data_IF_944953444360
#
_entry.id   IF_944953444360
#
_cell.length_a   1.000
_cell.length_b   1.000
_cell.length_c   1.000
_cell.angle_alpha   90.00
_cell.angle_beta   90.00
_cell.angle_gamma   90.00
#
_symmetry.space_group_name_H-M   'P 1'
#
loop_
_entity.id
_entity.type
_entity.pdbx_description
1 polymer ?
#
# COMPACT_ATOMS: atom_id res chain seq x y z
N UNK A 1 56.10 -1.90 -13.66
CA UNK A 1 55.31 -0.76 -12.90
C UNK A 1 54.16 -0.32 -13.51
N UNK A 2 53.12 -0.02 -13.82
CA UNK A 2 51.90 0.80 -14.51
C UNK A 2 51.11 0.82 -13.56
N UNK A 3 50.46 1.45 -12.57
CA UNK A 3 49.44 0.89 -11.64
C UNK A 3 47.95 1.29 -12.22
N UNK A 4 46.72 0.70 -11.73
CA UNK A 4 45.21 1.33 -12.48
C UNK A 4 45.12 2.36 -12.19
N UNK A 5 44.40 3.00 -13.26
CA UNK A 5 43.20 4.22 -13.17
C UNK A 5 41.91 3.78 -13.30
N UNK A 6 41.48 3.64 -12.13
CA UNK A 6 40.01 4.11 -11.48
C UNK A 6 39.18 4.03 -12.60
N UNK A 7 38.27 2.92 -12.43
CA UNK A 7 36.50 2.75 -12.83
C UNK A 7 36.05 3.64 -12.08
N UNK A 8 35.88 5.24 -12.86
CA UNK A 8 34.57 5.91 -12.15
C UNK A 8 33.02 5.42 -12.20
N UNK A 9 33.04 4.68 -11.76
CA UNK A 9 31.57 4.30 -11.42
C UNK A 9 31.02 5.77 -11.13
N UNK A 10 30.17 6.59 -12.04
CA UNK A 10 29.36 7.51 -11.80
C UNK A 10 28.16 7.32 -11.31
N UNK A 11 28.00 7.00 -9.64
CA UNK A 11 27.21 7.21 -9.05
C UNK A 11 25.79 7.53 -9.70
N UNK A 12 24.56 6.97 -9.68
CA UNK A 12 23.19 7.93 -9.43
C UNK A 12 23.16 9.03 -9.36
N UNK A 13 22.55 9.43 -10.15
CA UNK A 13 21.65 11.00 -10.75
C UNK A 13 20.61 10.49 -10.01
N UNK A 14 20.72 10.86 -8.37
CA UNK A 14 19.12 10.50 -7.72
C UNK A 14 18.62 11.72 -8.36
N UNK A 15 17.87 11.91 -9.25
CA UNK A 15 16.87 12.83 -9.95
C UNK A 15 15.62 13.24 -8.66
N UNK A 16 16.01 13.74 -8.00
CA UNK A 16 15.46 14.96 -7.03
C UNK A 16 14.11 15.83 -7.98
N UNK A 17 12.96 15.01 -7.98
CA UNK A 17 11.79 15.83 -8.30
C UNK A 17 12.18 17.19 -8.18
N UNK A 18 11.67 17.77 -9.08
CA UNK A 18 11.60 19.79 -8.74
C UNK A 18 10.61 20.12 -8.11
N UNK A 19 10.56 20.19 -6.62
CA UNK A 19 9.70 20.84 -5.85
C UNK A 19 8.32 21.48 -6.09
N UNK A 20 8.40 21.65 -7.59
CA UNK A 20 7.30 22.32 -8.14
C UNK A 20 6.59 21.70 -8.77
N UNK A 21 6.71 20.53 -9.58
CA UNK A 21 6.64 18.93 -9.94
C UNK A 21 5.68 18.32 -8.86
N UNK A 22 6.61 18.14 -7.55
CA UNK A 22 6.29 17.48 -6.35
C UNK A 22 5.17 17.90 -6.13
N UNK A 23 4.84 19.24 -5.87
CA UNK A 23 3.39 20.41 -5.64
C UNK A 23 2.32 20.25 -6.36
N UNK A 24 2.44 20.13 -7.47
CA UNK A 24 1.19 19.67 -8.78
C UNK A 24 1.08 18.33 -8.67
N UNK A 25 1.83 17.21 -8.85
CA UNK A 25 1.51 15.69 -8.88
C UNK A 25 0.46 15.37 -7.36
N UNK A 26 0.78 16.29 -6.13
CA UNK A 26 0.30 16.15 -5.12
C UNK A 26 -1.46 16.93 -5.05
N UNK A 27 -0.77 17.87 -5.72
CA UNK A 27 -2.63 18.66 -6.05
C UNK A 27 -3.18 17.64 -6.63
N UNK A 28 -2.89 17.42 -7.73
CA UNK A 28 -3.65 16.61 -9.25
C UNK A 28 -4.00 14.91 -8.19
N UNK A 29 -3.16 14.89 -7.30
CA UNK A 29 -3.70 12.97 -6.53
C UNK A 29 -4.64 13.55 -5.38
N UNK A 30 -4.17 14.86 -4.97
CA UNK A 30 -5.87 14.96 -3.81
C UNK A 30 -7.15 15.41 -4.71
N UNK A 31 -7.02 15.92 -5.61
CA UNK A 31 -7.90 15.89 -6.72
C UNK A 31 -8.74 14.22 -7.11
N UNK A 32 -8.23 13.59 -7.92
CA UNK A 32 -8.31 12.64 -8.05
C UNK A 32 -9.52 12.09 -7.13
N UNK A 33 -8.42 12.01 -6.10
CA UNK A 33 -8.64 10.97 -4.63
C UNK A 33 -10.82 11.69 -4.50
N UNK A 34 -10.63 13.29 -4.33
CA UNK A 34 -12.05 13.99 -3.99
C UNK A 34 -12.93 13.30 -4.62
N UNK A 35 -12.55 13.46 -6.26
CA UNK A 35 -13.52 12.82 -7.59
C UNK A 35 -14.17 11.51 -7.21
N UNK A 36 -12.73 10.84 -6.64
CA UNK A 36 -13.53 9.25 -6.68
C UNK A 36 -13.82 8.79 -5.92
N UNK A 37 -13.91 9.53 -4.43
CA UNK A 37 -15.00 9.66 -3.12
C UNK A 37 -16.25 10.00 -3.15
N UNK A 38 -15.92 11.40 -4.29
CA UNK A 38 -17.73 11.52 -4.02
C UNK A 38 -18.30 10.98 -4.85
N UNK A 39 -17.81 9.93 -5.94
CA UNK A 39 -18.43 8.86 -6.71
C UNK A 39 -18.94 8.20 -6.29
N UNK A 40 -17.99 7.24 -5.41
CA UNK A 40 -18.44 5.58 -5.01
C UNK A 40 -18.78 6.14 -3.11
N UNK A 41 -17.97 7.35 -2.66
CA UNK A 41 -18.49 7.37 -1.13
C UNK A 41 -19.11 8.54 -1.11
N UNK A 42 -20.36 9.22 -1.39
CA UNK A 42 -20.67 10.25 -1.31
C UNK A 42 -20.70 10.74 0.21
N UNK A 43 -21.51 9.73 1.01
CA UNK A 43 -21.90 9.97 2.55
C UNK A 43 -20.86 10.14 3.41
N UNK A 44 -19.38 9.33 3.18
CA UNK A 44 -18.20 9.59 3.80
C UNK A 44 -17.82 11.12 3.62
N UNK A 45 -17.57 11.59 2.15
CA UNK A 45 -17.40 12.62 1.77
C UNK A 45 -18.11 14.12 2.28
N UNK A 46 -19.61 13.74 2.69
CA UNK A 46 -20.05 14.75 2.90
C UNK A 46 -19.47 14.67 4.84
N UNK A 47 -19.38 13.42 5.50
CA UNK A 47 -19.31 13.69 6.78
C UNK A 47 -17.53 14.36 6.99
N UNK A 48 -16.82 14.27 6.58
CA UNK A 48 -16.01 14.77 6.08
C UNK A 48 -15.80 16.53 5.84
N UNK A 49 -16.81 16.71 4.56
CA UNK A 49 -16.88 18.14 4.59
C UNK A 49 -17.82 18.95 5.44
N UNK A 50 -18.42 18.44 6.60
CA UNK A 50 -18.81 18.77 7.46
C UNK A 50 -18.17 19.20 8.76
N UNK A 51 -16.98 18.22 9.15
CA UNK A 51 -16.16 18.21 9.96
C UNK A 51 -14.87 19.43 9.15
N UNK A 52 -14.79 19.75 7.74
CA UNK A 52 -14.19 20.72 7.22
C UNK A 52 -12.51 20.17 7.20
N UNK A 53 -12.56 18.46 6.71
CA UNK A 53 -11.26 18.14 7.01
C UNK A 53 -11.12 17.16 5.47
N UNK A 54 -12.04 17.57 4.56
CA UNK A 54 -12.14 16.76 3.42
C UNK A 54 -10.71 16.82 2.59
N UNK A 55 -10.29 18.39 2.44
CA UNK A 55 -8.91 18.97 2.16
C UNK A 55 -7.99 18.27 2.46
N UNK A 56 -7.73 17.77 3.90
CA UNK A 56 -6.63 17.84 4.75
C UNK A 56 -6.26 16.54 4.21
N UNK A 57 -7.92 15.37 4.07
CA UNK A 57 -7.75 13.72 4.36
C UNK A 57 -7.18 13.90 2.75
N UNK A 58 -7.50 14.44 2.02
CA UNK A 58 -7.51 14.34 0.40
C UNK A 58 -6.15 14.27 -0.01
N UNK A 59 -5.53 15.83 1.27
CA UNK A 59 -3.84 16.21 1.14
C UNK A 59 -3.26 14.70 1.59
N UNK A 60 -3.45 14.22 2.87
CA UNK A 60 -2.86 13.14 3.23
C UNK A 60 -2.84 11.71 2.54
N UNK A 61 -3.89 11.62 2.06
CA UNK A 61 -3.71 10.87 0.96
C UNK A 61 -3.00 10.75 -0.67
N UNK A 62 -2.42 11.82 -1.02
CA UNK A 62 -2.01 12.41 -1.86
C UNK A 62 -0.54 12.50 -1.46
N UNK A 63 0.08 13.00 -0.68
CA UNK A 63 1.23 12.81 0.09
C UNK A 63 1.69 11.15 0.23
N UNK A 64 1.26 10.16 0.77
CA UNK A 64 1.68 9.31 0.65
C UNK A 64 1.29 8.37 -0.49
N UNK A 65 0.53 8.52 -1.29
CA UNK A 65 0.61 8.09 -2.95
C UNK A 65 1.94 8.33 -3.79
N UNK A 66 2.21 10.23 -3.37
CA UNK A 66 3.30 10.48 -3.82
C UNK A 66 4.75 10.01 -3.85
N UNK A 67 4.38 9.72 -2.08
CA UNK A 67 6.17 8.51 -1.57
C UNK A 67 5.95 7.52 -2.12
N UNK A 68 5.08 6.78 -2.15
CA UNK A 68 4.89 5.47 -2.45
C UNK A 68 5.28 5.20 -4.32
N UNK A 69 4.67 6.21 -4.88
CA UNK A 69 5.51 6.45 -6.63
C UNK A 69 6.74 6.30 -6.83
N UNK A 70 7.34 7.51 -5.92
CA UNK A 70 8.70 7.73 -6.05
C UNK A 70 9.77 6.46 -5.36
N UNK A 71 9.23 5.81 -4.15
CA UNK A 71 9.30 4.23 -3.73
C UNK A 71 9.58 3.30 -4.80
N UNK A 72 8.47 2.86 -5.54
CA UNK A 72 8.10 2.58 -6.93
C UNK A 72 8.87 2.61 -8.20
N UNK A 73 9.12 3.48 -8.41
CA UNK A 73 9.94 4.17 -9.51
C UNK A 73 11.54 4.14 -8.68
N UNK A 74 12.12 3.99 -7.66
CA UNK A 74 13.59 4.00 -7.28
C UNK A 74 13.75 2.43 -7.71
N UNK A 75 12.65 1.49 -7.23
CA UNK A 75 12.73 0.12 -7.19
C UNK A 75 12.28 -0.79 -8.93
N UNK A 76 12.53 0.53 -9.94
CA UNK A 76 12.65 0.17 -11.24
C UNK A 76 10.94 -0.29 -12.23
N UNK A 77 10.06 0.26 -11.57
CA UNK A 77 8.95 0.53 -12.14
C UNK A 77 9.14 1.84 -12.94
N UNK A 78 8.23 1.53 -14.04
CA UNK A 78 7.69 3.29 -14.75
C UNK A 78 6.85 3.60 -14.04
N UNK A 79 6.24 5.16 -14.20
CA UNK A 79 5.92 6.41 -13.75
C UNK A 79 4.35 5.59 -13.43
N UNK A 80 3.84 5.56 -14.43
CA UNK A 80 2.07 5.00 -14.78
C UNK A 80 1.84 3.64 -14.28
N UNK A 81 2.90 2.76 -13.97
CA UNK A 81 2.69 1.54 -13.08
C UNK A 81 3.05 2.10 -11.59
N UNK A 82 3.86 2.81 -11.32
CA UNK A 82 3.71 3.09 -9.91
C UNK A 82 2.68 3.50 -9.58
N UNK A 83 1.98 4.76 -10.05
CA UNK A 83 0.78 5.76 -9.75
C UNK A 83 -0.74 4.88 -10.18
N UNK A 84 -0.53 3.72 -10.85
CA UNK A 84 -1.58 3.10 -10.58
C UNK A 84 -1.76 1.92 -9.33
N UNK A 85 -0.79 1.49 -8.78
CA UNK A 85 -0.41 1.01 -7.70
C UNK A 85 -0.70 1.68 -6.31
N UNK A 86 -0.08 2.99 -6.48
CA UNK A 86 0.03 4.23 -5.61
C UNK A 86 -1.66 4.55 -5.54
N UNK A 87 -2.59 4.64 -6.51
CA UNK A 87 -3.58 5.10 -6.21
C UNK A 87 -4.21 4.30 -6.25
N UNK A 88 -3.98 2.59 -6.42
CA UNK A 88 -5.04 1.47 -5.77
C UNK A 88 -4.80 1.62 -3.94
N UNK A 89 -3.56 1.63 -3.26
CA UNK A 89 -3.60 1.51 -2.30
C UNK A 89 -4.47 2.60 -1.58
N UNK A 90 -3.76 4.18 -1.88
CA UNK A 90 -4.16 4.83 -0.92
C UNK A 90 -5.56 5.92 -1.50
N UNK A 91 -5.93 5.70 -2.62
CA UNK A 91 -7.00 6.61 -3.05
C UNK A 91 -8.52 5.44 -3.56
N UNK A 92 -7.67 4.53 -4.06
CA UNK A 92 -9.58 3.41 -4.69
C UNK A 92 -9.62 2.51 -3.27
N UNK A 93 -8.48 2.29 -2.46
CA UNK A 93 -8.68 0.95 -1.50
C UNK A 93 -9.42 1.67 -0.27
N UNK A 94 -10.80 1.13 0.06
CA UNK A 94 -10.74 1.60 1.39
C UNK A 94 -10.07 1.39 2.66
N UNK A 95 -10.19 2.49 3.81
CA UNK A 95 -9.48 2.22 4.67
C UNK A 95 -10.70 0.45 5.26
N UNK A 96 -10.40 -0.47 5.11
CA UNK A 96 -10.76 -1.38 5.57
C UNK A 96 -11.46 -0.98 6.88
N UNK A 97 -12.58 -1.12 7.71
CA UNK A 97 -12.84 -1.19 9.07
C UNK A 97 -12.51 -2.68 9.43
N UNK A 98 -11.80 -3.54 8.68
CA UNK A 98 -11.54 -5.03 8.58
C UNK A 98 -10.10 -5.13 8.05
N UNK A 99 -9.49 -4.88 9.32
CA UNK A 99 -7.98 -5.09 9.31
C UNK A 99 -8.10 -5.93 10.97
N UNK A 100 -9.90 -6.44 11.09
CA UNK A 100 -10.04 -7.41 11.91
C UNK A 100 -9.94 -9.09 10.83
N UNK A 101 -9.95 -9.33 10.07
CA UNK A 101 -9.69 -10.54 9.30
C UNK A 101 -8.24 -11.31 9.86
N UNK A 102 -7.22 -10.47 10.19
CA UNK A 102 -6.02 -11.09 10.74
C UNK A 102 -5.93 -11.84 11.82
N UNK A 103 -7.33 -11.47 12.80
CA UNK A 103 -7.27 -12.10 14.16
C UNK A 103 -8.28 -13.80 13.96
N UNK A 104 -9.41 -13.63 12.56
CA UNK A 104 -10.28 -14.59 13.12
C UNK A 104 -9.59 -16.06 12.27
N UNK A 105 -8.88 -15.35 11.17
CA UNK A 105 -8.09 -16.78 10.23
C UNK A 105 -6.82 -17.26 11.82
N UNK A 106 -6.65 -17.03 13.25
CA UNK A 106 -5.84 -17.06 14.02
C UNK A 106 -6.67 -18.30 14.80
N UNK A 107 -7.75 -18.17 15.11
CA UNK A 107 -8.70 -18.91 15.95
C UNK A 107 -8.82 -20.36 15.24
N UNK A 108 -9.13 -19.82 14.18
CA UNK A 108 -10.30 -20.55 12.87
C UNK A 108 -9.09 -21.97 12.91
N UNK A 109 -7.88 -21.39 12.43
CA UNK A 109 -6.81 -21.87 12.58
C UNK A 109 -6.43 -22.92 13.54
N UNK A 110 -6.32 -22.45 15.15
CA UNK A 110 -6.08 -23.51 15.81
C UNK A 110 -7.05 -24.08 16.34
N UNK A 111 -8.50 -23.81 15.95
CA UNK A 111 -9.25 -25.14 16.14
C UNK A 111 -9.24 -25.93 14.86
N UNK A 112 -8.53 -25.70 13.62
CA UNK A 112 -8.42 -26.72 12.59
C UNK A 112 -7.20 -27.39 12.78
N UNK A 113 -6.08 -26.88 13.33
CA UNK A 113 -4.46 -27.67 13.92
C UNK A 113 -5.23 -28.54 15.21
N UNK A 114 -6.09 -28.14 16.07
CA UNK A 114 -6.36 -28.88 17.23
C UNK A 114 -7.15 -30.17 16.68
N UNK A 115 -8.52 -30.21 15.51
CA UNK A 115 -9.30 -31.14 14.81
C UNK A 115 -7.84 -31.87 13.78
N UNK A 116 -6.96 -31.38 13.54
CA UNK A 116 -6.17 -31.75 12.31
C UNK A 116 -5.00 -33.04 13.74
N UNK A 117 -4.90 -32.67 14.58
CA UNK A 117 -4.04 -32.98 15.65
C UNK A 117 -4.51 -34.56 16.40
N UNK A 118 -6.06 -34.62 16.26
CA UNK A 118 -7.20 -35.41 17.23
C UNK A 118 -7.37 -36.75 15.78
N UNK A 119 -7.35 -36.42 14.44
CA UNK A 119 -7.15 -37.32 13.61
C UNK A 119 -6.12 -37.87 13.32
N UNK A 120 -5.39 -37.14 13.58
CA UNK A 120 -3.49 -38.06 13.25
C UNK A 120 -3.50 -38.88 14.96
N UNK A 121 -4.23 -38.69 15.94
CA UNK A 121 -4.10 -39.44 16.43
C UNK A 121 -4.82 -40.75 16.88
N UNK A 122 -6.19 -40.34 16.84
CA UNK A 122 -6.78 -41.80 16.21
C UNK A 122 -6.86 -42.56 14.68
N UNK A 123 -6.07 -42.22 13.72
CA UNK A 123 -5.08 -42.97 13.11
C UNK A 123 -4.01 -43.66 13.47
N UNK A 124 -3.15 -43.34 14.39
CA UNK A 124 -2.23 -43.94 14.81
C UNK A 124 -2.69 -45.22 16.02
N UNK A 125 -3.75 -45.13 16.53
CA UNK A 125 -4.34 -46.50 17.26
C UNK A 125 -4.72 -47.27 16.80
N UNK A 126 -5.42 -47.44 15.29
CA UNK A 126 -5.93 -48.52 14.65
C UNK A 126 -4.96 -49.75 13.83
N UNK A 127 -3.17 -48.92 14.05
CA UNK A 127 -2.38 -49.68 13.53
C UNK A 127 -1.83 -50.79 13.92
N UNK A 128 -2.37 -50.57 15.47
CA UNK A 128 -1.25 -51.96 16.30
C UNK A 128 -2.19 -53.02 16.46
N UNK A 129 -3.21 -53.36 15.78
CA UNK A 129 -4.02 -54.91 15.85
C UNK A 129 -3.45 -55.88 15.29
#
# INVERSE_FOLDING_TARGET
MKFCRKMTLQHSVSTHPNLNVEKQMISEMALRAIRHWTEHRPQWVEELKEAGRLEEVAQSAADQATVEIDSLMASGLQRHEAEEIAMNQYITTPPTDDQDWEMLETEEDRQRQAGYAETIRATRVQTDQ
#
